data_IF_098800317077
#
_entry.id   IF_098800317077
#
_cell.length_a   1.000
_cell.length_b   1.000
_cell.length_c   1.000
_cell.angle_alpha   90.00
_cell.angle_beta   90.00
_cell.angle_gamma   90.00
#
_symmetry.space_group_name_H-M   'P 1'
#
loop_
_entity.id
_entity.type
_entity.pdbx_description
1 polymer ?
#
# COMPACT_ATOMS: atom_id res chain seq x y z
N UNK A 1 -8.57 15.17 -5.42
CA UNK A 1 -9.18 13.78 -4.26
C UNK A 1 -7.14 13.48 -4.67
N UNK A 2 -7.04 13.35 -3.51
CA UNK A 2 -6.21 12.47 -3.00
C UNK A 2 -6.33 10.65 -2.48
N UNK A 3 -5.19 9.62 -2.86
CA UNK A 3 -4.99 8.60 -2.36
C UNK A 3 -3.61 8.65 -1.85
N UNK A 4 -4.52 7.85 -0.38
CA UNK A 4 -2.79 8.00 1.01
C UNK A 4 -2.82 6.51 0.40
N UNK A 5 -2.05 5.93 0.12
CA UNK A 5 -1.06 4.40 0.29
C UNK A 5 -0.27 4.54 1.88
N UNK A 6 -0.65 3.50 2.50
CA UNK A 6 -0.10 3.13 3.60
C UNK A 6 0.48 1.66 3.42
N UNK A 7 1.81 1.51 2.88
CA UNK A 7 2.62 -0.24 2.97
C UNK A 7 2.68 -0.33 3.95
N UNK A 8 3.11 -1.89 4.47
CA UNK A 8 3.16 -2.21 5.26
C UNK A 8 3.96 -2.16 6.21
N UNK A 9 4.02 -2.21 7.86
CA UNK A 9 5.14 -1.70 8.66
C UNK A 9 5.89 -2.95 8.85
N UNK A 10 5.91 -3.81 8.55
CA UNK A 10 6.43 -5.04 8.92
C UNK A 10 7.77 -5.19 8.97
N UNK A 11 8.53 -6.22 9.57
CA UNK A 11 10.26 -6.39 9.55
C UNK A 11 10.08 -7.42 8.44
N UNK A 12 9.82 -7.62 7.44
CA UNK A 12 9.82 -8.99 6.41
C UNK A 12 10.37 -8.72 5.45
N UNK A 13 10.65 -9.42 4.57
CA UNK A 13 11.11 -8.95 2.96
C UNK A 13 10.20 -8.52 2.23
N UNK A 14 8.62 -8.78 2.53
CA UNK A 14 7.65 -8.38 1.89
C UNK A 14 7.26 -6.92 2.33
N UNK A 15 7.47 -6.60 3.59
CA UNK A 15 7.47 -5.12 3.54
C UNK A 15 8.25 -4.07 2.68
N UNK A 16 9.53 -4.50 2.54
CA UNK A 16 10.36 -3.77 1.60
C UNK A 16 9.92 -3.86 0.44
N UNK A 17 9.31 -4.89 -0.43
CA UNK A 17 8.75 -4.95 -1.17
C UNK A 17 7.59 -3.95 -1.62
N UNK A 18 6.51 -3.95 -0.23
CA UNK A 18 5.33 -3.25 -0.13
C UNK A 18 6.06 -1.53 -0.33
N UNK A 19 7.21 -0.99 0.86
CA UNK A 19 7.58 0.22 0.43
C UNK A 19 8.40 0.41 -1.10
N UNK A 20 9.06 -0.39 -1.55
CA UNK A 20 9.35 0.17 -3.03
C UNK A 20 8.56 -0.24 -3.73
N UNK A 21 7.48 -1.03 -4.16
CA UNK A 21 6.07 -0.28 -4.95
C UNK A 21 5.47 0.60 -4.59
N UNK A 22 4.88 0.76 -3.21
CA UNK A 22 4.59 2.75 -2.60
C UNK A 22 5.59 3.83 -3.57
N UNK A 23 6.98 3.52 -3.20
CA UNK A 23 7.90 4.66 -4.24
C UNK A 23 7.82 5.39 -5.22
N UNK A 24 7.19 4.13 -6.22
CA UNK A 24 7.08 4.30 -7.72
C UNK A 24 6.15 5.02 -7.92
N UNK A 25 5.16 5.80 -6.95
CA UNK A 25 3.93 6.31 -6.97
C UNK A 25 4.50 7.90 -6.29
N UNK A 26 5.34 8.32 -5.89
CA UNK A 26 5.79 9.48 -4.99
C UNK A 26 5.74 10.61 -5.85
N UNK A 27 6.15 10.29 -6.77
CA UNK A 27 6.32 11.65 -8.37
C UNK A 27 4.37 12.00 -8.66
N UNK A 28 3.65 11.24 -8.26
CA UNK A 28 2.61 11.76 -8.25
C UNK A 28 1.72 12.46 -7.38
N UNK A 29 1.55 13.35 -7.87
CA UNK A 29 0.60 14.73 -6.78
C UNK A 29 -0.67 14.55 -6.26
N UNK A 30 -1.28 13.24 -6.89
CA UNK A 30 -2.58 12.57 -6.17
C UNK A 30 -2.23 12.04 -5.28
N UNK A 31 -1.01 11.55 -5.37
CA UNK A 31 -0.41 9.92 -4.33
C UNK A 31 0.29 10.58 -2.90
N UNK A 32 -0.52 10.04 -1.73
CA UNK A 32 0.50 10.41 -0.72
C UNK A 32 1.03 8.86 -0.48
N UNK A 33 2.32 8.92 -0.31
CA UNK A 33 3.17 7.33 0.74
C UNK A 33 2.67 7.66 2.03
N UNK A 34 2.29 6.72 2.92
CA UNK A 34 1.68 7.29 4.23
C UNK A 34 3.15 6.69 5.18
N UNK A 35 4.35 7.09 5.92
CA UNK A 35 4.79 6.85 6.86
C UNK A 35 4.31 5.29 8.15
N UNK A 36 3.11 6.41 8.29
CA UNK A 36 2.15 5.89 9.03
C UNK A 36 0.69 6.65 9.34
N UNK A 37 -0.08 5.37 9.99
CA UNK A 37 -1.21 6.00 9.82
C UNK A 37 -1.66 7.38 10.93
N UNK A 38 -0.87 7.55 11.81
CA UNK A 38 -0.72 8.92 13.23
C UNK A 38 -0.47 10.01 12.64
N UNK A 39 0.14 10.08 11.21
CA UNK A 39 0.31 11.07 10.73
C UNK A 39 -0.34 11.67 9.37
N UNK A 40 -1.65 11.28 9.67
CA UNK A 40 -3.08 11.54 8.76
C UNK A 40 -3.33 12.92 9.57
N UNK A 41 -2.84 13.87 8.67
CA UNK A 41 -3.58 15.20 9.00
C UNK A 41 -4.52 15.61 8.08
N UNK A 42 -5.76 15.21 8.80
CA UNK A 42 -7.09 15.38 8.13
C UNK A 42 -7.56 16.67 7.48
N UNK A 43 -6.67 17.45 7.03
CA UNK A 43 -7.05 18.88 5.71
C UNK A 43 -8.76 19.02 6.01
N UNK A 44 -9.23 19.84 6.46
CA UNK A 44 -10.72 19.87 6.62
C UNK A 44 -10.53 20.33 5.04
N UNK A 45 -11.81 19.76 4.39
CA UNK A 45 -12.08 19.53 2.87
C UNK A 45 -11.06 19.15 1.78
N UNK A 46 -10.40 18.44 2.16
CA UNK A 46 -9.91 17.47 1.32
C UNK A 46 -10.15 15.94 1.01
N UNK A 47 -11.13 15.39 0.28
CA UNK A 47 -11.71 14.21 -0.39
C UNK A 47 -9.81 13.43 -0.24
N UNK A 48 -9.52 12.47 0.80
CA UNK A 48 -8.62 11.82 0.35
C UNK A 48 -9.26 10.17 0.91
N UNK A 49 -8.99 9.45 -0.33
CA UNK A 49 -9.12 7.91 -0.42
C UNK A 49 -7.53 7.21 0.19
N UNK A 50 -8.37 5.91 0.97
CA UNK A 50 -6.85 5.11 1.57
C UNK A 50 -7.11 3.86 1.02
N UNK A 51 -5.47 3.70 0.61
CA UNK A 51 -5.05 2.14 0.33
C UNK A 51 -4.18 1.25 1.59
N UNK A 52 -4.73 0.56 2.04
CA UNK A 52 -4.05 -0.90 2.42
C UNK A 52 -3.07 -1.33 1.64
N UNK A 53 -1.85 -1.38 1.86
CA UNK A 53 -1.02 -2.29 0.74
C UNK A 53 -0.26 -2.91 1.84
N UNK A 54 -0.40 -4.22 1.35
CA UNK A 54 0.20 -5.20 2.27
C UNK A 54 1.20 -6.86 1.61
N UNK A 55 2.18 -6.52 1.89
CA UNK A 55 3.16 -7.75 1.25
C UNK A 55 2.45 -8.85 1.63
N UNK A 56 1.93 -9.51 2.39
CA UNK A 56 1.01 -11.05 2.66
C UNK A 56 -0.26 -11.10 3.36
N UNK A 57 -0.40 -12.43 3.60
CA UNK A 57 -1.90 -12.49 3.73
C UNK A 57 -2.21 -12.51 5.61
N UNK A 58 -0.75 -11.71 6.60
CA UNK A 58 -1.25 -11.28 7.79
C UNK A 58 -1.88 -9.46 7.62
N UNK A 59 -1.63 -8.83 6.60
CA UNK A 59 -2.04 -8.18 6.47
C UNK A 59 -1.97 -6.83 7.76
N UNK A 60 -0.77 -6.55 7.95
CA UNK A 60 0.07 -6.05 8.53
C UNK A 60 -0.66 -4.26 8.39
N UNK A 61 -0.55 -3.80 7.25
CA UNK A 61 -0.71 -2.03 7.22
C UNK A 61 -2.30 -2.36 7.51
N UNK A 62 -3.48 -3.64 6.91
CA UNK A 62 -4.49 -3.27 7.40
C UNK A 62 -5.07 -2.81 8.98
N UNK A 63 -4.48 -4.20 10.12
CA UNK A 63 -4.35 -3.61 11.26
C UNK A 63 -3.76 -2.51 12.14
N UNK A 64 -3.23 -1.52 11.07
CA UNK A 64 -3.08 -0.38 11.47
C UNK A 64 -3.92 0.73 11.35
N UNK A 65 -4.99 0.46 10.12
CA UNK A 65 -6.17 1.08 9.86
C UNK A 65 -6.91 0.84 11.18
N UNK A 66 -7.48 -0.98 11.21
CA UNK A 66 -7.88 -1.31 12.60
C UNK A 66 -8.22 -0.59 14.12
N UNK A 67 -6.84 -0.13 14.26
CA UNK A 67 -5.94 -0.05 15.71
C UNK A 67 -6.49 1.64 15.20
N UNK A 68 -6.33 2.38 14.59
CA UNK A 68 -7.19 3.85 14.36
C UNK A 68 -8.68 4.09 13.83
N UNK A 69 -8.73 3.05 13.98
CA UNK A 69 -10.07 3.14 14.12
C UNK A 69 -10.81 3.67 12.55
N UNK A 70 -10.21 3.87 11.40
CA UNK A 70 -10.24 3.92 10.34
C UNK A 70 -10.61 2.58 9.23
N UNK A 71 -11.01 2.95 8.44
CA UNK A 71 -11.40 1.85 7.44
C UNK A 71 -10.63 2.56 6.11
N UNK A 72 -9.91 1.54 5.31
CA UNK A 72 -9.17 2.01 4.27
C UNK A 72 -10.39 1.79 2.77
N UNK A 73 -9.92 2.56 1.94
CA UNK A 73 -10.87 2.54 0.85
C UNK A 73 -10.62 0.84 0.07
N UNK A 74 -9.30 0.17 -0.32
CA UNK A 74 -9.47 -0.40 -0.55
C UNK A 74 -8.32 -1.26 0.46
N UNK A 75 -8.18 -2.53 -0.11
CA UNK A 75 -6.88 -3.26 0.44
C UNK A 75 -6.61 -4.24 -0.34
N UNK A 76 -4.84 -4.24 -0.43
CA UNK A 76 -4.32 -4.57 -1.48
C UNK A 76 -3.17 -5.76 -0.56
N UNK A 77 -3.25 -6.68 -1.27
CA UNK A 77 -2.31 -7.96 -0.63
C UNK A 77 -1.21 -8.23 -1.82
N UNK A 78 -0.21 -7.53 -2.28
CA UNK A 78 1.17 -8.18 -3.14
C UNK A 78 1.83 -9.22 -2.81
N UNK A 79 2.42 -9.99 -3.51
CA UNK A 79 2.87 -11.42 -3.25
C UNK A 79 2.00 -12.17 -2.75
N UNK A 80 0.99 -12.44 -3.01
CA UNK A 80 -0.36 -13.23 -2.82
C UNK A 80 0.26 -14.88 -2.30
N UNK A 81 1.43 -15.29 -3.13
CA UNK A 81 2.17 -16.31 -3.46
C UNK A 81 3.47 -16.36 -2.25
N UNK A 82 3.22 -15.86 -1.47
CA UNK A 82 4.49 -15.33 -0.01
C UNK A 82 4.80 -17.09 0.58
N UNK A 83 5.70 -17.59 0.06
CA UNK A 83 6.12 -18.33 1.04
C UNK A 83 7.42 -17.66 1.91
N UNK A 84 7.46 -18.00 3.33
CA UNK A 84 8.55 -17.70 3.93
C UNK A 84 9.60 -18.18 4.10
N UNK A 85 9.04 -19.95 3.25
CA UNK A 85 10.82 -20.60 3.18
C UNK A 85 11.13 -20.06 2.17
N UNK A 86 10.94 -19.87 1.01
CA UNK A 86 11.52 -19.78 -0.77
C UNK A 86 10.98 -17.91 -0.91
N UNK A 87 11.52 -17.22 -0.17
CA UNK A 87 12.00 -16.01 0.00
C UNK A 87 12.84 -14.99 -1.20
N UNK A 88 13.79 -15.44 -1.58
CA UNK A 88 15.08 -14.52 -2.41
C UNK A 88 14.02 -14.07 -3.49
N UNK A 89 12.95 -14.41 -4.01
CA UNK A 89 12.37 -13.40 -4.96
C UNK A 89 12.02 -12.14 -4.49
N UNK A 90 11.56 -11.93 -3.50
CA UNK A 90 10.86 -10.98 -2.93
C UNK A 90 12.27 -9.67 -2.52
N UNK A 91 13.38 -10.12 -1.75
CA UNK A 91 14.24 -9.74 -1.48
C UNK A 91 15.21 -9.03 -3.02
N UNK A 92 15.16 -9.72 -4.18
CA UNK A 92 15.92 -8.94 -5.21
C UNK A 92 14.89 -8.14 -6.65
N UNK A 93 13.87 -8.57 -5.49
CA UNK A 93 12.47 -7.32 -6.21
C UNK A 93 12.05 -7.90 -7.65
N UNK A 94 12.12 -9.10 -7.55
CA UNK A 94 11.91 -10.13 -8.95
C UNK A 94 10.04 -9.60 -9.01
N UNK A 95 9.67 -9.76 -10.30
CA UNK A 95 8.29 -8.93 -10.53
C UNK A 95 7.82 -7.84 -9.94
N UNK A 96 8.30 -6.82 -10.09
CA UNK A 96 8.17 -5.56 -9.29
C UNK A 96 7.00 -5.06 -10.38
N UNK A 97 7.83 -5.08 -11.25
CA UNK A 97 6.59 -4.28 -12.36
C UNK A 97 5.06 -4.54 -12.40
N UNK A 98 5.03 -6.40 -11.84
CA UNK A 98 3.43 -6.78 -11.90
C UNK A 98 3.14 -6.60 -10.52
N UNK A 99 3.14 -6.28 -9.77
CA UNK A 99 3.00 -5.95 -7.73
C UNK A 99 2.84 -4.66 -8.14
N UNK A 100 3.49 -3.51 -8.67
CA UNK A 100 3.76 -2.47 -9.49
C UNK A 100 1.94 -1.68 -10.04
N UNK A 101 1.74 -2.83 -11.34
CA UNK A 101 0.38 -2.81 -12.15
C UNK A 101 -0.44 -2.94 -11.66
N UNK A 102 -0.41 -3.98 -10.63
CA UNK A 102 -1.85 -4.65 -9.68
C UNK A 102 -2.25 -3.19 -8.79
N UNK A 103 -1.26 -2.45 -7.77
CA UNK A 103 -1.61 -1.24 -7.08
C UNK A 103 -2.15 -0.01 -8.01
N UNK A 104 -1.11 0.28 -9.53
CA UNK A 104 -1.52 1.25 -10.76
C UNK A 104 -3.26 0.91 -10.79
N UNK A 105 -3.53 0.00 -11.41
CA UNK A 105 -5.33 -0.61 -11.41
C UNK A 105 -6.00 -0.12 -10.28
N UNK A 106 -5.62 -0.18 -8.91
CA UNK A 106 -6.16 0.11 -7.84
C UNK A 106 -6.59 1.17 -7.90
N UNK A 107 -5.53 2.22 -7.62
CA UNK A 107 -5.67 3.59 -8.03
C UNK A 107 -6.52 4.10 -9.43
N UNK A 108 -6.37 3.48 -10.11
CA UNK A 108 -6.93 4.49 -11.41
C UNK A 108 -8.66 4.39 -11.29
N UNK A 109 -9.16 2.65 -10.62
CA UNK A 109 -10.42 2.79 -10.39
C UNK A 109 -10.88 3.36 -9.41
N UNK A 110 -9.91 3.54 -8.34
CA UNK A 110 -10.63 4.75 -7.10
C UNK A 110 -10.93 6.42 -7.63
N UNK A 111 -9.60 6.82 -8.50
CA UNK A 111 -9.85 7.67 -9.54
C UNK A 111 -11.00 7.85 -10.51
N UNK A 112 -11.22 6.76 -11.38
CA UNK A 112 -12.58 6.91 -11.95
C UNK A 112 -13.75 6.77 -11.71
N UNK A 113 -13.96 5.93 -9.88
CA UNK A 113 -14.94 5.96 -9.77
C UNK A 113 -15.73 7.19 -9.25
N UNK A 114 -16.31 8.17 -9.94
CA UNK A 114 -17.02 9.79 -9.40
C UNK A 114 -18.34 9.37 -8.86
#
# INVERSE_FOLDING_TARGET
MKIGILPCPGRCNVSMMTKTVAEFFVDDETIRVLPNLYLIENEKGVEEKYISLNGCPSECSLKEFEMARMKPDEVITITKDFDPRNNEKYEVLLNIDEEVNLVQEVIDKLLNNK
#
